data_IF_654077353374
#
_entry.id   IF_654077353374
#
_cell.length_a   1.000
_cell.length_b   1.000
_cell.length_c   1.000
_cell.angle_alpha   90.00
_cell.angle_beta   90.00
_cell.angle_gamma   90.00
#
_symmetry.space_group_name_H-M   'P 1'
#
loop_
_entity.id
_entity.type
_entity.pdbx_description
1 polymer ?
#
# COMPACT_ATOMS: atom_id res chain seq x y z
N UNK A 1 21.66 21.11 -6.99
CA UNK A 1 20.44 19.78 -7.29
C UNK A 1 19.45 19.63 -5.91
N UNK A 2 19.87 19.70 -4.53
CA UNK A 2 19.38 19.29 -3.13
C UNK A 2 17.95 20.04 -3.32
N UNK A 3 17.97 21.34 -4.04
CA UNK A 3 16.97 22.25 -4.51
C UNK A 3 15.38 21.89 -4.89
N UNK A 4 15.98 20.41 -5.99
CA UNK A 4 14.58 20.43 -6.87
C UNK A 4 13.83 19.27 -6.18
N UNK A 5 14.02 18.55 -5.08
CA UNK A 5 13.23 17.42 -4.35
C UNK A 5 12.82 19.27 -3.59
N UNK A 6 13.13 19.66 -2.74
CA UNK A 6 12.69 20.60 -1.64
C UNK A 6 11.71 21.29 -2.40
N UNK A 7 12.10 22.06 -4.08
CA UNK A 7 11.24 22.96 -4.81
C UNK A 7 9.54 21.83 -5.61
N UNK A 8 9.55 20.80 -5.87
CA UNK A 8 9.25 19.74 -6.32
C UNK A 8 8.40 19.66 -5.25
N UNK A 9 8.39 19.28 -3.99
CA UNK A 9 7.28 18.67 -2.96
C UNK A 9 7.06 20.05 -2.32
N UNK A 10 7.66 21.05 -1.73
CA UNK A 10 7.09 22.58 -1.12
C UNK A 10 6.05 23.24 -2.00
N UNK A 11 6.49 23.08 -3.62
CA UNK A 11 5.37 24.15 -4.51
C UNK A 11 4.15 23.01 -4.69
N UNK A 12 4.28 21.24 -4.33
CA UNK A 12 2.81 20.88 -3.94
C UNK A 12 2.01 20.76 -3.11
N UNK A 13 2.75 21.67 -2.07
CA UNK A 13 2.06 21.07 -0.87
C UNK A 13 1.14 22.69 -0.44
N UNK A 14 1.74 23.60 -1.10
CA UNK A 14 0.67 24.72 -1.27
C UNK A 14 -0.69 25.10 -1.80
N UNK A 15 -1.80 24.34 -1.51
CA UNK A 15 -3.17 25.11 -1.87
C UNK A 15 -4.11 25.69 -0.38
N UNK A 16 -4.89 26.34 -0.78
CA UNK A 16 -6.20 26.90 -0.24
C UNK A 16 -5.98 26.97 1.51
N UNK A 17 -5.44 27.67 2.18
CA UNK A 17 -5.84 27.76 3.42
C UNK A 17 -6.52 29.05 3.20
N UNK A 18 -8.05 28.86 3.43
CA UNK A 18 -9.34 29.52 3.30
C UNK A 18 -9.30 29.48 4.93
N UNK A 19 -9.66 30.40 5.72
CA UNK A 19 -9.75 30.91 6.70
C UNK A 19 -11.63 30.90 6.98
N UNK A 20 -12.67 30.22 7.98
CA UNK A 20 -13.70 31.11 8.23
C UNK A 20 -13.84 30.18 9.83
N UNK A 21 -14.01 31.12 10.69
CA UNK A 21 -14.47 30.92 11.99
C UNK A 21 -15.33 30.75 12.42
N UNK A 22 -15.98 29.36 13.01
CA UNK A 22 -17.67 28.76 13.85
C UNK A 22 -17.23 27.79 14.74
N UNK A 23 -18.40 27.67 15.98
CA UNK A 23 -18.03 26.69 17.10
C UNK A 23 -19.16 26.26 16.96
N UNK A 24 -19.38 24.88 17.69
CA UNK A 24 -20.56 24.30 18.27
C UNK A 24 -21.26 23.36 17.47
N UNK A 25 -22.27 22.76 18.29
CA UNK A 25 -21.71 21.35 19.36
C UNK A 25 -22.24 19.81 19.05
N UNK A 26 -21.46 18.93 20.19
CA UNK A 26 -22.23 17.52 19.08
C UNK A 26 -23.17 17.27 19.70
N UNK A 27 -23.86 16.39 18.83
CA UNK A 27 -25.01 15.20 18.90
C UNK A 27 -24.90 13.79 18.72
N UNK A 28 -25.09 12.88 19.33
CA UNK A 28 -24.77 11.37 18.63
C UNK A 28 -26.08 11.20 17.95
N UNK A 29 -25.71 10.47 17.06
CA UNK A 29 -26.61 8.63 16.78
C UNK A 29 -25.67 8.47 15.39
N UNK A 30 -25.04 6.59 15.60
CA UNK A 30 -24.54 6.11 14.59
C UNK A 30 -24.54 5.89 13.34
N UNK A 31 -24.51 6.39 12.22
CA UNK A 31 -24.62 5.88 10.77
C UNK A 31 -22.92 6.17 9.97
N UNK A 32 -22.14 5.62 10.22
CA UNK A 32 -20.94 5.84 9.54
C UNK A 32 -21.05 5.36 8.25
N UNK A 33 -21.29 6.70 7.37
CA UNK A 33 -21.06 6.71 5.77
C UNK A 33 -20.55 7.88 5.53
N UNK A 34 -19.24 8.16 5.48
CA UNK A 34 -18.56 9.19 5.51
C UNK A 34 -18.49 10.12 4.01
N UNK A 35 -20.08 11.01 4.23
CA UNK A 35 -19.96 12.04 3.28
C UNK A 35 -19.22 13.02 3.60
N UNK A 36 -18.27 13.53 3.72
CA UNK A 36 -17.30 14.62 3.70
C UNK A 36 -16.91 15.33 2.55
N UNK A 37 -17.95 15.65 1.60
CA UNK A 37 -18.30 16.65 0.63
C UNK A 37 -18.52 17.88 1.29
N UNK A 38 -17.74 19.37 0.70
CA UNK A 38 -17.92 20.74 1.21
C UNK A 38 -18.78 21.11 0.66
N UNK A 39 -19.90 21.59 1.40
CA UNK A 39 -21.00 22.14 1.00
C UNK A 39 -21.13 22.74 -0.79
N UNK A 40 -21.90 21.69 -1.14
CA UNK A 40 -22.21 21.72 -2.70
C UNK A 40 -23.26 23.06 -2.92
N UNK A 41 -23.08 24.37 -3.48
CA UNK A 41 -24.22 25.25 -3.85
C UNK A 41 -25.72 24.03 -4.57
N UNK A 42 -26.84 24.44 -4.78
CA UNK A 42 -28.08 23.30 -3.98
C UNK A 42 -28.06 22.80 -5.70
N UNK A 43 -27.10 23.06 -6.47
CA UNK A 43 -27.79 22.69 -7.85
C UNK A 43 -26.91 21.86 -8.43
N UNK A 44 -25.94 21.19 -7.83
CA UNK A 44 -25.03 19.71 -8.38
C UNK A 44 -24.79 18.35 -7.28
N UNK A 45 -26.18 18.03 -7.12
CA UNK A 45 -25.99 16.10 -6.43
C UNK A 45 -25.78 15.78 -7.60
N UNK A 46 -24.29 15.25 -8.10
CA UNK A 46 -24.25 14.12 -8.77
C UNK A 46 -24.62 13.00 -7.71
N UNK A 47 -25.44 11.99 -8.04
CA UNK A 47 -26.11 11.04 -7.49
C UNK A 47 -25.55 10.19 -8.21
N UNK A 48 -24.36 9.93 -7.56
CA UNK A 48 -23.45 7.98 -7.64
C UNK A 48 -24.47 7.13 -7.83
N UNK A 49 -24.72 6.22 -8.54
CA UNK A 49 -25.71 4.84 -8.75
C UNK A 49 -25.33 4.43 -7.89
N UNK A 50 -26.15 4.11 -6.80
CA UNK A 50 -25.99 3.28 -5.66
C UNK A 50 -25.75 2.00 -6.37
N UNK A 51 -24.57 1.17 -6.25
CA UNK A 51 -24.63 -0.40 -6.76
C UNK A 51 -25.51 -1.12 -5.67
N UNK A 52 -26.78 -2.11 -6.64
CA UNK A 52 -27.46 -2.51 -5.55
C UNK A 52 -26.74 -3.53 -4.66
N UNK A 53 -27.46 -3.96 -3.38
CA UNK A 53 -26.64 -4.38 -2.41
C UNK A 53 -27.24 -5.92 -2.56
N UNK A 54 -27.43 -6.46 -3.11
CA UNK A 54 -27.45 -7.55 -3.99
C UNK A 54 -26.43 -8.10 -5.08
N UNK A 55 -26.72 -6.97 -6.00
CA UNK A 55 -25.04 -6.67 -7.08
C UNK A 55 -23.75 -6.84 -6.42
N UNK A 56 -24.02 -6.01 -4.62
CA UNK A 56 -22.71 -6.09 -4.69
C UNK A 56 -22.29 -7.31 -3.37
N UNK A 57 -23.27 -7.74 -2.88
CA UNK A 57 -23.39 -9.31 -2.41
C UNK A 57 -23.05 -10.28 -3.70
N UNK A 58 -23.00 -10.18 -4.52
CA UNK A 58 -23.12 -11.06 -5.71
C UNK A 58 -21.46 -10.81 -6.30
N UNK A 59 -20.77 -9.83 -6.20
CA UNK A 59 -19.34 -9.50 -6.25
C UNK A 59 -18.28 -9.99 -5.29
N UNK A 60 -18.89 -9.65 -3.84
CA UNK A 60 -18.36 -10.55 -2.75
C UNK A 60 -18.04 -11.88 -2.74
N UNK A 61 -19.25 -12.32 -2.69
CA UNK A 61 -19.10 -13.89 -3.19
C UNK A 61 -18.33 -14.26 -3.97
N UNK A 62 -18.07 -13.51 -5.36
CA UNK A 62 -17.48 -14.30 -6.34
C UNK A 62 -15.87 -13.75 -5.80
N UNK A 63 -15.67 -12.76 -5.49
CA UNK A 63 -14.48 -12.17 -4.97
C UNK A 63 -13.73 -13.36 -3.77
N UNK A 64 -14.19 -13.63 -2.81
CA UNK A 64 -14.06 -14.65 -2.23
C UNK A 64 -13.74 -15.88 -2.73
N UNK A 65 -14.46 -16.72 -3.56
CA UNK A 65 -13.89 -17.82 -4.51
C UNK A 65 -12.79 -17.61 -4.99
N UNK A 66 -12.37 -16.67 -5.30
CA UNK A 66 -10.98 -15.94 -6.18
C UNK A 66 -9.94 -16.20 -4.87
N UNK A 67 -10.12 -15.75 -4.06
CA UNK A 67 -9.16 -15.33 -2.81
C UNK A 67 -9.12 -16.79 -2.30
N UNK A 68 -9.70 -17.46 -2.16
CA UNK A 68 -9.87 -18.89 -1.82
C UNK A 68 -9.12 -20.07 -2.79
N UNK A 69 -8.74 -19.83 -3.60
CA UNK A 69 -8.08 -20.57 -4.59
C UNK A 69 -7.10 -19.71 -5.84
N UNK A 70 -6.23 -19.05 -5.43
CA UNK A 70 -5.35 -17.63 -5.67
C UNK A 70 -4.67 -18.02 -6.61
N UNK A 71 -3.74 -19.25 -6.36
CA UNK A 71 -2.39 -19.93 -6.97
C UNK A 71 -3.40 -20.49 -8.69
N UNK A 72 -4.58 -21.63 -8.64
CA UNK A 72 -5.04 -21.56 -9.44
C UNK A 72 -6.06 -20.31 -10.20
N UNK A 73 -6.27 -18.74 -9.78
CA UNK A 73 -6.76 -18.32 -10.42
C UNK A 73 -6.07 -17.49 -11.07
N UNK A 74 -4.75 -17.02 -10.55
CA UNK A 74 -3.81 -16.36 -10.96
C UNK A 74 -2.97 -17.22 -12.59
N UNK A 75 -2.67 -18.21 -11.99
CA UNK A 75 -2.41 -19.60 -13.06
C UNK A 75 -3.04 -19.44 -14.12
N UNK A 76 -4.78 -20.02 -14.17
CA UNK A 76 -5.08 -19.93 -15.21
C UNK A 76 -6.37 -19.21 -15.48
N UNK A 77 -6.57 -18.17 -14.75
CA UNK A 77 -7.71 -17.44 -15.03
C UNK A 77 -7.13 -15.96 -14.78
N UNK A 78 -5.88 -15.63 -14.80
CA UNK A 78 -5.45 -13.79 -14.98
C UNK A 78 -6.33 -13.00 -15.50
N UNK A 79 -6.56 -13.30 -16.85
CA UNK A 79 -7.83 -12.09 -17.58
C UNK A 79 -8.64 -11.79 -16.82
N UNK A 80 -9.59 -12.86 -16.49
CA UNK A 80 -10.73 -13.01 -15.51
C UNK A 80 -10.46 -12.12 -13.90
N UNK A 81 -9.39 -12.00 -13.48
CA UNK A 81 -8.62 -11.47 -12.54
C UNK A 81 -9.12 -9.86 -12.34
N UNK A 82 -8.12 -9.58 -13.93
CA UNK A 82 -7.78 -8.23 -14.11
C UNK A 82 -9.67 -7.77 -14.64
N UNK A 83 -9.71 -8.73 -15.01
CA UNK A 83 -11.35 -7.84 -15.87
C UNK A 83 -12.61 -7.56 -14.45
N UNK A 84 -12.19 -8.05 -13.45
CA UNK A 84 -12.57 -7.94 -11.82
C UNK A 84 -12.19 -6.71 -11.49
N UNK A 85 -10.86 -6.85 -10.90
CA UNK A 85 -10.56 -5.48 -11.20
C UNK A 85 -10.83 -4.19 -11.78
N UNK A 86 -10.83 -4.15 -13.30
CA UNK A 86 -11.42 -3.29 -13.97
C UNK A 86 -12.94 -2.34 -13.74
N UNK A 87 -13.59 -3.63 -13.03
CA UNK A 87 -15.30 -3.42 -12.76
C UNK A 87 -14.90 -2.79 -10.87
N UNK A 88 -14.24 -2.85 -10.25
CA UNK A 88 -14.34 -2.42 -8.87
C UNK A 88 -14.14 -3.82 -7.86
N UNK A 89 -12.95 -3.51 -7.08
CA UNK A 89 -13.23 -4.19 -5.73
C UNK A 89 -14.14 -4.24 -4.96
N UNK A 90 -14.93 -4.74 -4.12
CA UNK A 90 -16.13 -4.52 -2.64
C UNK A 90 -15.03 -3.96 -1.88
N UNK A 91 -15.73 -2.97 -1.24
CA UNK A 91 -14.86 -2.27 -0.32
C UNK A 91 -14.52 -3.05 1.11
N UNK A 92 -15.24 -4.13 1.42
CA UNK A 92 -15.52 -5.20 2.70
C UNK A 92 -13.52 -6.09 1.89
N UNK A 93 -13.77 -6.03 1.04
CA UNK A 93 -12.34 -7.33 0.58
C UNK A 93 -11.48 -6.45 -0.14
N UNK A 94 -11.32 -5.24 -0.16
CA UNK A 94 -10.48 -4.22 -0.92
C UNK A 94 -9.01 -4.69 -0.38
N UNK A 95 -8.71 -4.61 1.17
CA UNK A 95 -7.64 -5.05 1.83
C UNK A 95 -6.66 -6.66 1.62
N UNK A 96 -7.58 -7.33 1.58
CA UNK A 96 -7.33 -8.70 1.06
C UNK A 96 -7.04 -8.35 0.01
N UNK A 97 -8.11 -8.37 -1.08
CA UNK A 97 -7.44 -8.20 -2.42
C UNK A 97 -6.20 -7.68 -2.50
N UNK A 98 -6.13 -6.72 -2.03
CA UNK A 98 -4.92 -5.60 -2.54
C UNK A 98 -3.28 -6.58 -2.03
N UNK A 99 -3.57 -7.02 -0.65
CA UNK A 99 -2.42 -7.96 -0.21
C UNK A 99 -2.54 -8.89 -0.82
N UNK A 100 -3.44 -9.46 -1.68
CA UNK A 100 -2.70 -11.00 -2.55
C UNK A 100 -2.68 -10.23 -4.04
N UNK A 101 -3.02 -9.36 -4.51
CA UNK A 101 -2.43 -8.47 -5.36
C UNK A 101 -1.06 -8.11 -5.67
N UNK A 102 -0.49 -7.57 -4.54
CA UNK A 102 1.01 -7.16 -4.30
C UNK A 102 1.72 -8.34 -4.16
N UNK A 103 1.20 -9.36 -3.30
CA UNK A 103 2.12 -10.87 -3.01
C UNK A 103 2.32 -10.49 -1.73
N UNK A 104 1.98 -9.15 -1.45
CA UNK A 104 2.01 -8.84 0.18
C UNK A 104 1.67 -10.14 1.28
N UNK A 105 0.87 -10.97 1.57
CA UNK A 105 0.30 -12.09 1.87
C UNK A 105 1.99 -12.63 2.03
N UNK A 106 2.42 -13.15 1.02
CA UNK A 106 3.16 -13.63 1.02
C UNK A 106 4.43 -13.82 1.80
N UNK A 107 5.10 -12.17 1.54
CA UNK A 107 6.13 -12.16 2.52
C UNK A 107 5.60 -11.62 3.67
N UNK A 108 4.59 -11.80 4.30
CA UNK A 108 3.90 -11.67 5.56
C UNK A 108 4.27 -13.13 6.24
N UNK A 109 3.27 -13.78 5.55
CA UNK A 109 3.94 -15.31 6.08
C UNK A 109 5.39 -16.02 5.72
N UNK A 110 6.04 -15.40 4.94
CA UNK A 110 7.63 -15.75 5.01
C UNK A 110 8.44 -14.91 6.22
N UNK A 111 7.76 -14.37 6.55
CA UNK A 111 8.61 -13.40 7.26
C UNK A 111 7.58 -12.67 8.99
N UNK A 112 7.11 -13.95 9.61
CA UNK A 112 6.36 -13.77 10.28
C UNK A 112 7.04 -12.84 11.61
N UNK A 113 6.37 -12.30 12.49
CA UNK A 113 6.73 -11.36 13.61
C UNK A 113 7.61 -10.20 12.96
N UNK A 114 8.15 -9.99 11.83
CA UNK A 114 9.26 -8.85 11.26
C UNK A 114 8.77 -8.07 11.35
N UNK A 115 7.35 -7.63 11.08
CA UNK A 115 7.06 -6.16 11.32
C UNK A 115 6.91 -5.47 13.03
N UNK A 116 6.50 -6.50 13.99
CA UNK A 116 6.51 -6.06 15.05
C UNK A 116 8.36 -6.18 15.71
N UNK A 117 9.10 -6.76 14.96
CA UNK A 117 10.40 -6.14 15.49
C UNK A 117 11.24 -5.22 15.27
N UNK A 118 10.34 -4.67 13.86
CA UNK A 118 10.98 -3.33 13.38
C UNK A 118 9.56 -2.38 13.56
N UNK A 119 9.08 -2.83 14.69
CA UNK A 119 8.26 -1.64 15.08
C UNK A 119 8.76 -1.80 17.06
N UNK A 120 9.39 -3.11 17.14
CA UNK A 120 9.72 -2.03 18.77
C UNK A 120 11.00 -1.61 18.37
N UNK A 121 12.03 -1.61 17.77
CA UNK A 121 13.24 -1.37 17.21
C UNK A 121 13.40 0.55 17.16
N UNK A 122 14.23 0.86 17.74
CA UNK A 122 14.33 2.62 17.73
C UNK A 122 14.85 2.91 16.03
N UNK A 123 13.85 3.96 15.44
CA UNK A 123 14.22 4.19 14.25
C UNK A 123 15.02 5.29 13.91
N UNK A 124 16.06 5.56 13.39
CA UNK A 124 17.11 6.69 12.74
C UNK A 124 15.54 8.08 13.05
N UNK A 125 16.52 8.62 14.14
CA UNK A 125 15.93 10.17 14.90
C UNK A 125 15.68 10.99 13.50
N UNK A 126 16.63 11.09 12.38
CA UNK A 126 16.26 12.00 11.37
C UNK A 126 15.16 11.91 10.63
N UNK A 127 15.16 10.48 10.44
CA UNK A 127 13.63 9.77 9.77
C UNK A 127 12.66 10.00 10.59
N UNK A 128 12.67 9.88 11.84
CA UNK A 128 11.39 9.62 12.78
C UNK A 128 10.86 11.57 13.05
N UNK A 129 11.95 11.90 12.91
CA UNK A 129 11.34 13.80 12.89
C UNK A 129 10.66 14.08 11.55
N UNK A 130 11.35 13.56 10.62
CA UNK A 130 10.55 14.10 9.28
C UNK A 130 9.38 13.54 9.20
N UNK A 131 8.82 11.95 9.74
CA UNK A 131 7.47 11.31 9.41
C UNK A 131 6.65 12.25 10.39
N UNK A 132 7.22 12.54 11.66
CA UNK A 132 6.08 13.12 12.53
C UNK A 132 5.71 14.44 12.23
N UNK A 133 6.76 15.52 11.23
CA UNK A 133 6.16 16.27 11.31
C UNK A 133 5.09 16.04 9.92
N UNK A 134 5.70 15.19 9.33
CA UNK A 134 4.17 14.52 7.59
C UNK A 134 2.95 13.99 7.78
N UNK A 135 2.76 13.39 9.36
CA UNK A 135 1.86 12.61 10.09
C UNK A 135 0.38 13.44 9.79
N UNK A 136 1.00 14.82 10.36
CA UNK A 136 -0.64 16.02 10.43
C UNK A 136 -0.77 16.17 9.17
N UNK A 137 -0.78 16.27 7.68
CA UNK A 137 -0.34 16.47 6.45
C UNK A 137 -1.47 15.33 5.62
N UNK A 138 -1.66 14.31 5.96
CA UNK A 138 -2.21 12.79 5.74
C UNK A 138 -3.47 13.11 5.53
N UNK A 139 -4.20 12.88 4.81
CA UNK A 139 -5.71 12.90 5.14
C UNK A 139 -6.00 13.96 5.60
N UNK A 140 -6.10 15.23 6.45
CA UNK A 140 -6.24 15.63 7.90
C UNK A 140 -7.70 15.48 8.02
N UNK A 141 -8.98 15.67 6.94
CA UNK A 141 -9.99 16.00 7.46
C UNK A 141 -10.68 14.35 7.26
N UNK A 142 -9.80 13.35 7.15
CA UNK A 142 -10.53 11.97 7.28
C UNK A 142 -10.51 11.51 8.91
N UNK A 143 -11.48 10.69 8.90
CA UNK A 143 -11.68 10.11 10.65
C UNK A 143 -10.60 9.63 11.21
N UNK A 144 -10.11 8.53 10.64
CA UNK A 144 -8.74 7.65 11.18
C UNK A 144 -7.48 8.67 11.52
N UNK A 145 -7.14 9.72 10.73
CA UNK A 145 -6.09 10.33 10.79
C UNK A 145 -6.05 12.21 11.23
N UNK A 146 -7.56 13.16 11.63
CA UNK A 146 -7.63 13.54 12.47
C UNK A 146 -7.21 14.09 13.52
N UNK A 147 -7.56 13.31 14.44
CA UNK A 147 -7.39 13.26 15.42
C UNK A 147 -5.43 13.18 15.80
N UNK A 148 -4.78 14.51 16.18
CA UNK A 148 -3.50 14.53 16.24
C UNK A 148 -2.99 13.45 17.43
N UNK A 149 -1.81 12.60 16.79
CA UNK A 149 -1.37 11.47 17.74
C UNK A 149 -2.76 10.78 18.18
N UNK A 150 -3.72 10.45 17.11
CA UNK A 150 -4.64 9.39 17.30
C UNK A 150 -4.67 8.31 16.65
N UNK A 151 -5.03 7.32 16.68
CA UNK A 151 -5.12 6.18 16.71
C UNK A 151 -4.09 5.35 14.90
N UNK A 152 -5.03 6.20 13.97
CA UNK A 152 -4.28 6.10 12.41
C UNK A 152 -3.20 7.02 12.11
N UNK A 153 -2.81 7.68 13.33
CA UNK A 153 -1.07 8.68 12.88
C UNK A 153 -0.79 7.61 13.91
N UNK A 154 -0.74 7.24 14.67
CA UNK A 154 0.26 6.03 15.41
C UNK A 154 0.28 4.98 14.13
N UNK A 155 -0.46 4.14 13.84
CA UNK A 155 -0.03 3.07 12.58
C UNK A 155 0.25 3.55 11.49
N UNK A 156 0.19 5.08 11.07
CA UNK A 156 1.22 5.36 9.81
C UNK A 156 2.37 6.25 10.30
N UNK A 157 2.48 6.33 11.65
CA UNK A 157 4.41 6.70 12.47
C UNK A 157 5.34 5.03 12.18
N UNK A 158 3.80 4.04 12.58
CA UNK A 158 4.69 2.55 13.00
C UNK A 158 5.08 1.83 11.48
N UNK A 159 4.23 1.83 10.46
CA UNK A 159 4.13 1.62 9.26
C UNK A 159 5.75 2.17 8.87
N UNK A 160 5.52 3.61 8.71
CA UNK A 160 6.58 4.15 7.65
C UNK A 160 7.94 4.17 8.64
N UNK A 161 8.39 4.57 9.88
CA UNK A 161 9.25 4.08 10.87
C UNK A 161 10.38 2.15 10.49
N UNK A 162 8.86 1.18 10.41
CA UNK A 162 9.24 0.17 9.88
C UNK A 162 9.73 -0.24 8.52
N UNK A 163 8.72 1.47 7.65
CA UNK A 163 9.68 0.90 6.14
C UNK A 163 11.48 1.36 6.42
N UNK A 164 11.52 2.48 6.85
CA UNK A 164 13.14 3.12 7.12
C UNK A 164 14.24 2.03 7.68
N UNK A 165 13.72 1.52 8.58
CA UNK A 165 14.60 -0.08 9.31
C UNK A 165 14.02 -0.76 8.51
N UNK A 166 13.55 -1.44 7.90
CA UNK A 166 13.52 -2.31 6.42
C UNK A 166 14.35 -1.81 5.21
N UNK A 167 14.98 -1.19 4.71
CA UNK A 167 14.86 0.08 3.74
C UNK A 167 15.75 0.88 4.20
N UNK A 168 16.94 1.42 4.93
CA UNK A 168 17.59 2.31 5.67
C UNK A 168 18.45 2.78 4.61
N UNK A 169 18.89 2.14 3.41
CA UNK A 169 19.35 2.69 2.01
C UNK A 169 18.73 3.72 1.46
N UNK A 170 17.11 3.97 1.32
CA UNK A 170 16.18 4.21 0.91
C UNK A 170 15.76 5.39 1.43
N UNK A 171 15.44 5.13 2.87
CA UNK A 171 14.96 5.70 4.18
C UNK A 171 13.21 6.29 3.83
N UNK A 172 13.50 7.62 4.25
CA UNK A 172 12.32 7.55 4.34
C UNK A 172 11.71 9.06 3.16
N UNK A 173 10.86 8.79 2.18
CA UNK A 173 10.47 10.47 1.16
C UNK A 173 8.75 10.47 2.06
N UNK A 174 8.54 11.79 1.36
CA UNK A 174 7.28 12.31 1.72
C UNK A 174 5.91 11.75 1.14
N UNK A 175 6.26 11.04 -0.08
CA UNK A 175 5.76 10.28 -0.92
C UNK A 175 5.00 9.50 -0.28
N UNK A 176 5.82 8.46 0.52
CA UNK A 176 5.11 7.68 0.94
C UNK A 176 4.56 7.25 1.61
N UNK A 177 4.15 8.63 2.64
CA UNK A 177 3.21 8.32 4.07
C UNK A 177 1.48 8.70 3.31
N UNK A 178 0.98 9.50 2.21
CA UNK A 178 -0.32 8.99 2.16
C UNK A 178 -0.47 7.92 0.96
N UNK A 179 0.64 6.98 0.69
CA UNK A 179 0.54 5.91 0.36
C UNK A 179 0.22 4.76 1.18
N UNK A 180 1.12 4.95 2.29
CA UNK A 180 0.77 4.33 3.46
C UNK A 180 -0.45 4.43 4.26
N UNK A 181 -1.04 5.72 4.27
CA UNK A 181 -2.37 5.65 4.70
C UNK A 181 -3.79 5.59 3.89
N UNK A 182 -3.68 5.48 2.45
CA UNK A 182 -4.66 4.59 1.74
C UNK A 182 -4.52 3.16 1.96
N UNK A 183 -3.07 2.62 2.46
CA UNK A 183 -3.58 1.06 2.98
C UNK A 183 -4.54 0.69 4.08
N UNK A 184 -3.82 1.87 5.00
CA UNK A 184 -4.29 1.62 6.33
C UNK A 184 -5.87 1.99 6.77
N UNK A 185 -6.48 2.73 5.58
CA UNK A 185 -7.93 3.06 5.20
C UNK A 185 -8.72 1.92 5.26
N UNK A 186 -7.65 0.76 4.54
CA UNK A 186 -8.39 -0.60 4.24
C UNK A 186 -8.19 -1.90 4.55
N UNK A 187 -6.55 -1.95 5.62
CA UNK A 187 -5.88 -3.35 6.38
C UNK A 187 -5.17 -2.65 7.14
N UNK A 188 -5.12 -3.78 8.61
CA UNK A 188 -4.12 -3.60 9.56
C UNK A 188 -2.56 -3.23 9.22
N UNK A 189 -2.15 -2.46 10.44
CA UNK A 189 -0.87 -1.90 10.21
C UNK A 189 0.48 -2.85 9.58
N UNK A 190 0.63 -4.17 10.02
CA UNK A 190 1.49 -5.48 9.31
C UNK A 190 1.00 -4.98 7.61
N UNK A 191 -0.36 -5.61 7.60
CA UNK A 191 -0.79 -5.90 6.19
C UNK A 191 -0.27 -4.34 5.05
N UNK A 192 -0.55 -3.43 5.88
CA UNK A 192 -0.29 -2.35 5.04
C UNK A 192 1.41 -2.09 4.97
N UNK A 193 2.59 -2.42 6.01
CA UNK A 193 3.29 -1.88 5.66
C UNK A 193 4.16 -3.20 4.74
N UNK A 194 3.79 -4.48 4.60
CA UNK A 194 3.86 -5.87 3.34
C UNK A 194 3.64 -5.08 2.31
N UNK A 195 2.49 -4.47 1.99
CA UNK A 195 2.12 -4.00 0.86
C UNK A 195 3.10 -2.40 0.22
N UNK A 196 2.94 -1.77 1.32
CA UNK A 196 4.13 -0.70 0.61
C UNK A 196 5.35 -1.61 0.46
N UNK A 197 6.08 -2.31 1.35
CA UNK A 197 7.09 -2.46 0.71
C UNK A 197 7.44 -3.20 -0.72
N UNK A 198 6.21 -3.99 -1.16
CA UNK A 198 5.96 -4.34 -2.31
C UNK A 198 5.70 -3.57 -3.57
N UNK A 199 4.86 -1.93 -3.14
CA UNK A 199 4.86 -0.91 -3.78
C UNK A 199 5.89 -0.22 -4.19
N UNK A 200 6.76 -0.10 -3.19
CA UNK A 200 8.02 0.51 -3.36
C UNK A 200 9.40 -0.48 -4.75
N UNK A 201 9.50 -1.67 -3.79
CA UNK A 201 10.60 -2.36 -4.44
C UNK A 201 10.24 -3.36 -5.43
N UNK A 202 9.04 -3.30 -5.77
CA UNK A 202 8.35 -4.36 -7.22
C UNK A 202 8.07 -3.30 -8.12
N UNK A 203 7.24 -2.50 -7.48
CA UNK A 203 6.03 -1.65 -8.68
C UNK A 203 6.54 -0.47 -9.32
N UNK A 204 7.37 0.73 -7.71
CA UNK A 204 7.86 1.94 -8.17
C UNK A 204 9.36 1.66 -8.08
N UNK A 205 10.01 0.82 -7.96
CA UNK A 205 11.65 0.48 -7.83
C UNK A 205 12.68 2.19 -8.23
N UNK A 206 13.37 2.63 -7.29
CA UNK A 206 13.93 3.88 -7.37
C UNK A 206 12.92 5.01 -7.54
N UNK A 207 12.03 5.05 -7.47
CA UNK A 207 11.18 6.58 -7.39
C UNK A 207 10.89 6.98 -6.42
N UNK A 208 11.90 6.88 -4.68
CA UNK A 208 11.97 7.33 -3.23
C UNK A 208 13.38 7.73 -3.20
N UNK A 209 14.04 7.07 -3.79
CA UNK A 209 15.64 7.22 -3.81
C UNK A 209 16.00 8.84 -4.31
N UNK A 210 17.30 9.21 -3.46
CA UNK A 210 18.03 10.96 -4.31
C UNK A 210 18.68 10.95 -5.70
N UNK A 211 17.47 12.62 -5.89
CA UNK A 211 17.81 12.66 -7.51
C UNK A 211 16.69 12.16 -8.45
N UNK A 212 15.59 11.43 -7.47
CA UNK A 212 14.51 11.14 -8.17
C UNK A 212 14.94 10.50 -10.05
N UNK A 213 15.99 9.93 -10.27
CA UNK A 213 15.97 9.63 -11.39
C UNK A 213 15.47 8.84 -11.93
N UNK A 214 14.31 7.91 -11.77
CA UNK A 214 13.34 6.51 -11.75
C UNK A 214 12.53 7.73 -12.58
N UNK A 215 11.73 8.49 -11.72
CA UNK A 215 10.63 9.42 -11.79
C UNK A 215 11.04 10.18 -12.92
N UNK A 216 12.59 10.75 -13.80
CA UNK A 216 13.08 11.71 -14.56
C UNK A 216 12.50 11.00 -15.82
N UNK A 217 13.06 9.22 -15.69
CA UNK A 217 13.39 8.29 -16.77
C UNK A 217 11.94 7.77 -16.94
N UNK A 218 10.82 8.02 -16.26
CA UNK A 218 9.46 8.10 -16.18
C UNK A 218 9.16 9.09 -17.17
N UNK A 219 9.31 9.83 -16.88
CA UNK A 219 8.55 11.28 -16.98
C UNK A 219 8.81 11.22 -19.02
N UNK A 220 10.10 11.11 -18.95
CA UNK A 220 10.56 10.82 -20.44
C UNK A 220 9.86 9.91 -21.29
N UNK A 221 9.64 8.53 -20.25
CA UNK A 221 8.78 7.70 -21.10
C UNK A 221 7.10 8.48 -21.58
N UNK A 222 6.88 8.54 -20.54
CA UNK A 222 5.23 9.47 -20.26
C UNK A 222 5.33 10.51 -20.95
N UNK A 223 6.15 11.26 -21.81
CA UNK A 223 6.40 12.73 -22.84
C UNK A 223 6.48 11.75 -23.95
N UNK A 224 6.95 10.57 -24.20
CA UNK A 224 6.90 9.99 -25.54
C UNK A 224 5.74 9.66 -26.10
N UNK A 225 5.49 9.05 -24.89
CA UNK A 225 3.53 8.22 -25.11
C UNK A 225 2.84 9.45 -25.55
N UNK A 226 3.23 10.60 -24.52
CA UNK A 226 2.42 11.30 -24.93
C UNK A 226 1.86 11.96 -26.37
N UNK A 227 3.41 12.12 -26.98
CA UNK A 227 3.35 12.03 -28.31
C UNK A 227 2.49 11.34 -29.71
N UNK A 228 2.28 10.08 -28.72
CA UNK A 228 0.95 9.49 -29.47
C UNK A 228 -0.47 9.20 -29.57
N UNK A 229 -0.07 9.67 -28.03
CA UNK A 229 -2.02 9.86 -27.26
C UNK A 229 -2.79 10.99 -27.78
N UNK A 230 -1.94 11.96 -27.97
CA UNK A 230 -2.42 13.69 -27.78
C UNK A 230 -1.05 14.24 -28.58
N UNK A 231 -1.12 13.99 -29.92
CA UNK A 231 0.23 15.10 -30.48
C UNK A 231 0.01 16.39 -30.01
N UNK A 232 -1.25 16.91 -30.15
CA UNK A 232 -1.71 18.32 -29.92
C UNK A 232 -1.04 19.03 -28.54
N UNK A 233 -0.66 18.11 -27.36
CA UNK A 233 -0.70 18.37 -26.01
C UNK A 233 0.86 18.36 -26.02
N UNK A 234 1.53 17.26 -26.66
CA UNK A 234 3.19 17.02 -26.51
C UNK A 234 3.32 18.12 -27.52
N UNK A 235 2.73 18.80 -28.40
CA UNK A 235 3.29 19.75 -29.11
C UNK A 235 3.67 20.98 -28.32
N UNK A 236 2.26 21.33 -27.78
CA UNK A 236 1.82 22.49 -26.51
C UNK A 236 3.42 22.28 -25.79
N UNK A 237 3.07 21.26 -24.74
CA UNK A 237 4.29 21.43 -23.70
C UNK A 237 5.56 21.16 -24.56
N UNK A 238 6.31 20.67 -25.89
CA UNK A 238 7.14 21.42 -26.44
C UNK A 238 7.69 22.16 -26.58
N UNK A 239 6.49 23.43 -27.39
CA UNK A 239 6.93 24.18 -27.45
C UNK A 239 7.09 25.48 -26.37
N UNK A 240 6.54 25.37 -24.70
CA UNK A 240 6.55 25.59 -23.58
C UNK A 240 7.80 25.73 -23.10
N UNK A 241 8.47 24.42 -23.22
CA UNK A 241 9.14 23.65 -22.61
C UNK A 241 9.30 23.11 -21.16
N UNK A 242 7.88 22.66 -21.12
CA UNK A 242 7.20 22.39 -19.92
C UNK A 242 7.59 21.02 -19.54
N UNK A 243 8.54 20.51 -18.93
CA UNK A 243 9.12 19.10 -18.62
C UNK A 243 8.30 18.08 -18.03
N UNK A 244 8.27 16.95 -17.90
CA UNK A 244 7.35 15.98 -17.28
C UNK A 244 7.67 16.09 -15.73
N UNK A 245 8.69 16.24 -15.28
CA UNK A 245 8.85 16.45 -13.67
C UNK A 245 8.59 17.20 -12.80
N UNK A 246 8.27 18.56 -13.51
CA UNK A 246 7.61 19.83 -13.45
C UNK A 246 6.03 19.67 -12.29
N UNK A 247 5.26 18.51 -13.67
CA UNK A 247 3.58 18.29 -12.84
C UNK A 247 3.70 16.84 -12.80
N UNK A 248 4.22 16.11 -13.18
CA UNK A 248 4.15 13.99 -12.83
C UNK A 248 4.58 13.92 -11.70
N UNK A 249 5.51 14.70 -10.72
CA UNK A 249 6.05 14.26 -9.91
C UNK A 249 5.05 13.61 -8.53
N UNK A 250 4.23 14.48 -8.20
CA UNK A 250 3.08 13.99 -6.93
C UNK A 250 2.29 13.01 -7.72
N UNK A 251 2.09 13.06 -8.87
CA UNK A 251 1.12 12.07 -9.71
C UNK A 251 1.74 10.48 -9.62
N UNK A 252 2.87 10.25 -9.95
CA UNK A 252 3.72 9.11 -9.65
C UNK A 252 4.23 8.63 -8.17
N UNK A 253 4.66 9.81 -8.00
CA UNK A 253 5.47 9.21 -6.56
C UNK A 253 4.09 9.04 -5.18
N UNK A 254 3.15 9.60 -5.96
CA UNK A 254 2.39 9.16 -4.53
C UNK A 254 1.14 8.18 -5.09
N UNK A 255 1.28 7.60 -6.45
CA UNK A 255 0.38 7.33 -6.81
C UNK A 255 -1.58 7.56 -7.25
N UNK A 256 -0.80 8.83 -7.22
CA UNK A 256 -2.43 9.77 -7.63
C UNK A 256 -3.20 9.43 -6.28
N UNK A 257 -2.80 9.31 -5.54
CA UNK A 257 -3.60 9.90 -3.92
C UNK A 257 -4.19 10.73 -3.41
N UNK A 258 -3.10 11.50 -3.85
CA UNK A 258 -2.99 13.23 -3.40
C UNK A 258 -3.97 13.86 -4.19
N UNK A 259 -3.87 13.63 -5.70
CA UNK A 259 -4.78 14.01 -6.66
C UNK A 259 -6.22 13.82 -6.87
N UNK A 260 -6.41 12.73 -6.99
CA UNK A 260 -8.00 12.45 -7.31
C UNK A 260 -8.79 12.49 -6.04
N UNK A 261 -10.10 12.52 -6.65
CA UNK A 261 -11.18 12.04 -5.70
C UNK A 261 -10.93 10.46 -5.32
N UNK A 262 -11.44 10.52 -4.03
CA UNK A 262 -11.69 9.33 -3.27
C UNK A 262 -11.79 8.08 -4.07
N UNK A 263 -13.09 7.70 -4.31
CA UNK A 263 -13.49 6.56 -5.35
C UNK A 263 -12.82 6.37 -6.57
N UNK A 264 -12.15 7.52 -7.38
CA UNK A 264 -11.09 7.45 -8.11
C UNK A 264 -9.54 6.84 -7.79
N UNK A 265 -9.13 7.24 -6.80
CA UNK A 265 -8.09 6.40 -6.31
C UNK A 265 -8.34 5.21 -5.91
N UNK A 266 -9.19 4.74 -5.55
CA UNK A 266 -9.61 2.94 -5.12
C UNK A 266 -9.90 2.71 -6.34
N UNK A 267 -10.47 2.97 -7.73
CA UNK A 267 -10.57 2.05 -9.02
C UNK A 267 -8.94 1.96 -9.33
N UNK A 268 -8.24 2.95 -9.27
CA UNK A 268 -6.85 3.26 -9.97
C UNK A 268 -6.30 2.46 -9.28
N UNK A 269 -6.68 2.15 -8.18
CA UNK A 269 -5.55 0.85 -6.72
C UNK A 269 -5.89 -0.69 -7.61
N UNK A 270 -7.27 -0.95 -7.65
CA UNK A 270 -7.50 -2.19 -8.14
C UNK A 270 -6.97 -2.43 -8.82
N UNK A 271 -6.91 -1.58 -10.35
CA UNK A 271 -6.55 -1.54 -11.34
C UNK A 271 -4.69 -1.75 -11.39
N UNK A 272 -4.02 -0.35 -10.85
CA UNK A 272 -2.66 -0.47 -10.59
C UNK A 272 -1.82 -1.65 -10.28
N UNK A 273 -2.66 -2.50 -9.25
CA UNK A 273 -1.78 -3.38 -8.12
C UNK A 273 -2.07 -4.60 -8.48
N UNK A 274 -3.40 -4.58 -9.71
CA UNK A 274 -3.38 -5.73 -10.67
C UNK A 274 -2.42 -5.97 -11.75
N UNK A 275 -2.06 -4.95 -12.42
CA UNK A 275 -2.01 -4.43 -13.98
C UNK A 275 -0.38 -4.27 -14.34
N UNK A 276 0.09 -3.43 -12.65
CA UNK A 276 1.26 -2.90 -12.58
C UNK A 276 1.45 -0.97 -12.94
N UNK A 277 2.67 -0.18 -13.16
CA UNK A 277 2.85 0.88 -13.41
C UNK A 277 1.85 1.06 -15.02
N UNK A 278 1.79 0.47 -15.59
CA UNK A 278 1.25 1.14 -16.89
C UNK A 278 -0.16 2.07 -16.67
N UNK A 279 -0.97 1.42 -15.45
CA UNK A 279 -1.98 2.26 -15.06
C UNK A 279 -1.32 3.42 -14.89
N UNK A 280 -0.40 3.67 -13.56
CA UNK A 280 -0.39 4.98 -13.51
C UNK A 280 0.16 6.60 -14.86
N UNK A 281 0.57 5.01 -15.88
CA UNK A 281 1.16 6.26 -17.35
C UNK A 281 -0.79 6.55 -18.15
N UNK A 282 -1.29 5.08 -18.06
CA UNK A 282 -2.45 5.35 -18.74
C UNK A 282 -3.34 6.54 -18.06
N UNK A 283 -3.35 6.64 -16.45
CA UNK A 283 -4.12 8.07 -16.00
C UNK A 283 -3.29 9.03 -16.25
N UNK A 284 -1.99 9.51 -16.05
CA UNK A 284 -1.43 10.24 -16.95
C UNK A 284 -1.61 10.68 -17.99
N UNK A 285 -1.63 9.99 -19.28
CA UNK A 285 -1.79 10.60 -20.63
C UNK A 285 -3.18 10.53 -20.56
N UNK A 286 -4.05 10.35 -20.17
CA UNK A 286 -5.98 10.53 -20.13
C UNK A 286 -6.07 11.74 -19.33
N UNK A 287 -5.34 11.97 -18.21
CA UNK A 287 -5.25 13.74 -17.56
C UNK A 287 -4.81 14.60 -18.61
N UNK A 288 -3.94 14.34 -19.16
CA UNK A 288 -3.08 15.45 -19.91
C UNK A 288 -4.05 15.32 -21.50
N UNK A 289 -4.57 14.54 -22.18
CA UNK A 289 -5.21 13.97 -23.23
C UNK A 289 -6.52 14.93 -22.74
N UNK A 290 -7.28 15.07 -21.84
CA UNK A 290 -8.27 15.54 -21.13
C UNK A 290 -8.34 17.48 -20.91
N UNK A 291 -6.94 17.70 -20.81
CA UNK A 291 -6.34 19.38 -19.97
C UNK A 291 -6.42 19.69 -21.45
N UNK A 292 -5.55 19.41 -22.56
CA UNK A 292 -4.65 19.82 -23.47
C UNK A 292 -4.65 19.13 -24.62
N UNK A 293 -5.18 18.28 -24.82
CA UNK A 293 -5.96 17.60 -26.39
C UNK A 293 -6.48 18.03 -27.62
N UNK A 294 -7.36 19.25 -27.13
CA UNK A 294 -7.93 19.86 -28.51
C UNK A 294 -7.72 21.40 -28.50
N UNK A 295 -7.27 22.17 -29.67
CA UNK A 295 -6.79 23.22 -29.80
C UNK A 295 -7.63 24.66 -28.96
N UNK A 296 -8.87 24.33 -28.58
CA UNK A 296 -10.06 24.71 -27.64
C UNK A 296 -9.17 25.38 -26.13
N UNK A 297 -9.14 24.36 -26.14
CA UNK A 297 -8.99 24.19 -24.90
C UNK A 297 -7.32 25.00 -24.85
N UNK A 298 -6.23 24.25 -25.71
CA UNK A 298 -5.04 25.85 -25.47
C UNK A 298 -5.30 26.71 -25.54
N UNK A 299 -5.87 27.10 -26.35
CA UNK A 299 -6.72 29.24 -26.26
C UNK A 299 -6.34 29.94 -24.85
N UNK A 300 -6.25 29.01 -24.04
CA UNK A 300 -6.57 29.38 -22.71
C UNK A 300 -5.67 29.14 -21.82
N UNK A 301 -4.00 28.54 -22.76
CA UNK A 301 -3.08 28.25 -22.22
C UNK A 301 -2.30 28.53 -22.77
N UNK A 302 -1.46 30.00 -23.25
CA UNK A 302 -0.97 30.87 -23.70
C UNK A 302 0.35 30.40 -23.76
N UNK A 303 1.13 30.41 -22.56
CA UNK A 303 2.09 30.44 -21.75
C UNK A 303 2.87 29.25 -21.07
N UNK A 304 3.81 29.16 -20.23
CA UNK A 304 4.03 28.11 -19.34
C UNK A 304 3.28 28.18 -18.26
N UNK A 305 2.85 29.85 -17.72
CA UNK A 305 2.14 29.66 -16.30
C UNK A 305 1.03 29.14 -16.26
N UNK A 306 0.05 29.81 -17.42
CA UNK A 306 -1.22 29.13 -17.49
C UNK A 306 -1.78 27.41 -17.84
N UNK A 307 -0.82 27.74 -18.50
CA UNK A 307 -0.41 25.44 -18.64
C UNK A 307 -0.42 25.27 -17.53
N UNK A 308 0.98 25.55 -16.69
CA UNK A 308 1.05 24.99 -15.62
C UNK A 308 0.42 25.14 -14.54
N UNK A 309 -0.66 26.43 -14.17
CA UNK A 309 -2.04 26.07 -13.28
C UNK A 309 -2.70 25.44 -13.47
N UNK A 310 -2.62 24.64 -15.09
CA UNK A 310 -4.17 24.25 -15.71
C UNK A 310 -3.45 22.54 -15.52
N UNK A 311 -2.62 22.27 -15.43
CA UNK A 311 -2.38 21.22 -14.57
C UNK A 311 -2.59 20.77 -13.29
N UNK A 312 -1.85 21.83 -12.65
CA UNK A 312 -2.44 21.69 -11.05
C UNK A 312 -3.70 21.47 -10.71
N UNK A 313 -4.40 22.37 -11.47
CA UNK A 313 -6.34 22.67 -11.30
C UNK A 313 -6.88 21.81 -12.27
N UNK A 314 -6.52 20.57 -11.97
CA UNK A 314 -7.39 19.61 -12.96
C UNK A 314 -8.94 19.54 -12.51
N UNK A 315 -9.46 19.62 -13.49
CA UNK A 315 -11.09 19.98 -13.81
C UNK A 315 -11.77 18.69 -13.08
N UNK A 316 -12.93 18.77 -12.12
CA UNK A 316 -13.41 17.31 -11.34
C UNK A 316 -13.74 16.74 -12.31
N UNK A 317 -14.62 17.19 -13.46
CA UNK A 317 -14.94 16.41 -14.44
C UNK A 317 -14.21 14.98 -15.17
N UNK A 318 -13.08 15.27 -15.29
CA UNK A 318 -11.69 14.70 -15.85
C UNK A 318 -11.57 13.68 -14.84
N UNK A 319 -11.75 13.79 -13.24
CA UNK A 319 -11.38 13.01 -12.21
C UNK A 319 -12.76 12.23 -12.06
N UNK A 320 -13.82 12.06 -12.14
CA UNK A 320 -14.96 11.38 -11.76
C UNK A 320 -14.87 9.66 -12.09
N UNK A 321 -14.72 8.99 -11.28
CA UNK A 321 -14.81 7.42 -11.19
C UNK A 321 -14.64 6.77 -12.86
N UNK A 322 -16.34 6.79 -13.19
CA UNK A 322 -17.33 6.44 -14.52
C UNK A 322 -16.07 6.96 -15.75
N UNK A 323 -16.21 8.70 -15.98
CA UNK A 323 -15.30 8.67 -16.99
C UNK A 323 -13.94 7.70 -17.08
N UNK A 324 -12.88 8.57 -15.80
CA UNK A 324 -11.55 7.99 -15.60
C UNK A 324 -11.13 6.90 -15.98
N UNK A 325 -11.96 5.88 -15.17
CA UNK A 325 -11.88 4.21 -15.58
C UNK A 325 -12.03 3.98 -17.35
N UNK A 326 -13.32 4.20 -17.40
CA UNK A 326 -13.77 4.27 -18.94
C UNK A 326 -12.08 4.57 -19.85
N UNK A 327 -12.01 5.47 -19.70
CA UNK A 327 -11.05 6.63 -20.48
C UNK A 327 -9.57 5.29 -20.38
N UNK A 328 -9.22 5.31 -19.30
CA UNK A 328 -8.10 4.52 -18.62
C UNK A 328 -8.44 3.31 -19.47
N UNK A 329 -9.45 2.59 -19.73
CA UNK A 329 -9.54 1.12 -20.42
C UNK A 329 -9.08 1.42 -21.58
N UNK A 330 -10.05 2.02 -22.22
CA UNK A 330 -9.96 2.34 -23.48
C UNK A 330 -8.72 2.55 -24.50
N UNK A 331 -7.63 3.68 -23.66
CA UNK A 331 -6.26 3.86 -24.29
C UNK A 331 -5.73 2.81 -24.31
N UNK A 332 -4.97 2.74 -25.73
CA UNK A 332 -4.30 1.87 -26.48
C UNK A 332 -2.75 1.95 -26.18
N UNK A 333 -2.76 1.92 -24.82
CA UNK A 333 -1.01 1.83 -24.45
C UNK A 333 -1.10 0.46 -23.73
N UNK A 334 -0.03 -0.59 -24.21
CA UNK A 334 0.14 -1.88 -23.70
C UNK A 334 1.52 -1.43 -22.77
N UNK A 335 1.67 -2.79 -22.02
CA UNK A 335 3.07 -3.01 -21.39
C UNK A 335 4.24 -3.05 -22.54
N UNK A 336 4.17 -3.57 -23.28
CA UNK A 336 5.13 -3.25 -23.92
C UNK A 336 5.80 -2.13 -25.21
N UNK A 337 4.37 -1.04 -25.24
CA UNK A 337 5.12 0.29 -25.11
C UNK A 337 5.57 0.88 -24.19
N UNK A 338 5.32 0.58 -22.85
CA UNK A 338 6.10 0.90 -21.78
C UNK A 338 7.35 0.65 -21.67
N UNK A 339 7.80 -0.52 -22.04
CA UNK A 339 8.86 -1.30 -21.73
C UNK A 339 10.08 -0.88 -23.13
N UNK A 340 9.41 -1.35 -24.49
CA UNK A 340 9.99 -0.55 -25.81
C UNK A 340 10.60 0.90 -25.04
N UNK A 341 9.89 1.86 -24.31
CA UNK A 341 10.46 3.52 -24.69
C UNK A 341 11.20 3.40 -23.29
N UNK A 342 10.93 2.93 -22.15
CA UNK A 342 11.60 2.65 -21.31
C UNK A 342 13.38 2.13 -21.52
N UNK A 343 13.14 1.29 -22.13
CA UNK A 343 14.86 0.66 -23.21
C UNK A 343 15.39 1.45 -24.00
N UNK A 344 14.41 2.53 -24.39
CA UNK A 344 14.85 3.38 -25.77
C UNK A 344 15.96 4.48 -24.58
N UNK A 345 14.39 4.85 -23.91
CA UNK A 345 14.99 6.40 -22.72
C UNK A 345 16.35 5.91 -21.90
N UNK A 346 16.36 4.88 -21.28
CA UNK A 346 17.80 4.31 -20.71
C UNK A 346 18.88 4.67 -21.59
N UNK A 347 18.84 4.11 -23.11
CA UNK A 347 20.07 4.52 -23.34
C UNK A 347 20.61 5.97 -23.81
N UNK A 348 19.24 6.51 -24.05
CA UNK A 348 19.62 8.31 -24.13
C UNK A 348 20.68 8.48 -22.97
N UNK A 349 19.92 8.51 -21.37
CA UNK A 349 19.95 8.40 -20.07
C UNK A 349 21.43 8.48 -20.18
N UNK A 350 22.68 6.99 -20.45
CA UNK A 350 23.57 6.50 -20.84
C UNK A 350 24.41 7.18 -21.22
N UNK A 351 23.80 8.10 -22.47
CA UNK A 351 24.26 8.77 -23.64
C UNK A 351 24.75 9.90 -22.92
N UNK A 352 23.99 10.33 -21.63
CA UNK A 352 23.61 11.91 -21.81
C UNK A 352 24.37 12.02 -19.89
N UNK A 353 24.05 11.41 -19.42
CA UNK A 353 24.17 11.27 -17.80
C UNK A 353 25.24 10.61 -17.35
N UNK A 354 25.53 9.38 -17.93
CA UNK A 354 25.95 8.16 -17.77
C UNK A 354 24.94 7.21 -16.88
N UNK A 355 25.76 5.86 -16.58
CA UNK A 355 24.96 4.78 -15.77
C UNK A 355 23.86 5.63 -14.40
N UNK A 356 22.82 5.21 -14.15
CA UNK A 356 22.24 5.68 -13.04
C UNK A 356 22.56 5.34 -11.88
N UNK A 357 22.50 6.02 -10.94
CA UNK A 357 23.47 6.34 -9.80
C UNK A 357 22.29 5.36 -8.65
N UNK A 358 21.17 5.14 -9.17
CA UNK A 358 20.27 4.13 -8.46
C UNK A 358 20.07 2.82 -8.95
N UNK A 359 21.00 1.69 -8.52
CA UNK A 359 20.68 0.58 -9.25
C UNK A 359 19.46 -0.59 -8.38
N UNK A 360 18.52 0.08 -8.87
CA UNK A 360 17.21 -0.63 -8.75
C UNK A 360 16.87 -1.41 -9.67
N UNK A 361 16.23 -2.90 -8.78
CA UNK A 361 15.74 -3.58 -9.96
C UNK A 361 14.89 -3.46 -10.68
N UNK A 362 14.76 -4.22 -12.31
CA UNK A 362 13.37 -4.18 -12.92
C UNK A 362 11.99 -4.38 -12.41
N UNK A 363 11.20 -3.07 -12.31
CA UNK A 363 9.81 -3.33 -12.02
C UNK A 363 8.76 -4.65 -12.47
N UNK A 364 7.87 -4.81 -11.57
CA UNK A 364 7.07 -5.76 -11.77
C UNK A 364 6.16 -5.58 -12.39
N UNK A 365 5.44 -5.59 -13.49
CA UNK A 365 3.90 -5.05 -14.63
C UNK A 365 2.95 -6.14 -13.80
N UNK A 366 2.78 -5.53 -12.73
CA UNK A 366 1.76 -6.35 -11.70
C UNK A 366 1.29 -7.50 -10.95
N UNK A 367 0.30 -8.11 -10.95
CA UNK A 367 0.42 -9.21 -9.76
C UNK A 367 1.17 -10.82 -10.48
N UNK A 368 0.69 -10.85 -11.76
CA UNK A 368 0.95 -11.85 -12.29
C UNK A 368 2.56 -12.15 -12.94
N UNK A 369 3.51 -10.86 -12.85
CA UNK A 369 4.70 -10.55 -12.50
C UNK A 369 5.28 -11.00 -11.45
N UNK A 370 4.81 -10.47 -10.59
CA UNK A 370 5.15 -11.27 -8.67
C UNK A 370 4.85 -12.25 -8.62
N UNK A 371 3.83 -12.71 -8.57
CA UNK A 371 3.87 -14.36 -8.46
C UNK A 371 4.39 -15.87 -9.56
N UNK A 372 4.96 -14.52 -10.37
CA UNK A 372 6.04 -15.56 -11.56
C UNK A 372 7.48 -15.38 -10.75
N UNK A 373 7.95 -14.44 -10.25
CA UNK A 373 9.57 -14.06 -10.36
C UNK A 373 8.92 -14.41 -8.20
N UNK A 374 8.36 -14.47 -8.14
CA UNK A 374 8.28 -14.81 -6.29
C UNK A 374 6.82 -16.10 -5.90
N UNK A 375 6.93 -16.80 -6.44
CA UNK A 375 5.93 -18.05 -6.74
C UNK A 375 5.78 -18.91 -4.94
N UNK A 376 4.51 -18.26 -4.92
CA UNK A 376 4.25 -18.91 -3.71
C UNK A 376 3.70 -20.23 -2.93
N UNK A 377 4.49 -20.65 -1.49
CA UNK A 377 3.66 -22.19 -1.39
C UNK A 377 2.39 -22.28 -1.10
N UNK A 378 1.85 -23.35 -1.23
CA UNK A 378 0.60 -23.64 -0.39
C UNK A 378 0.12 -23.45 0.80
N UNK A 379 1.41 -22.95 1.25
CA UNK A 379 1.00 -22.48 3.38
C UNK A 379 1.37 -21.36 3.08
N UNK A 380 1.93 -20.37 2.30
CA UNK A 380 1.74 -18.96 2.22
C UNK A 380 0.45 -18.37 1.65
N UNK A 381 -0.01 -19.43 1.07
CA UNK A 381 -1.40 -18.80 0.89
C UNK A 381 -2.94 -19.61 1.32
N UNK A 382 -2.62 -20.00 2.63
CA UNK A 382 -3.56 -20.99 3.49
C UNK A 382 -3.83 -19.80 4.25
N UNK A 383 -5.49 -19.56 4.21
CA UNK A 383 -5.90 -18.80 5.22
C UNK A 383 -6.07 -19.17 6.65
N UNK A 384 -5.09 -18.19 7.35
CA UNK A 384 -5.70 -18.48 9.38
C UNK A 384 -6.44 -16.75 9.67
N UNK A 385 -7.62 -17.91 9.85
CA UNK A 385 -8.31 -16.58 10.18
C UNK A 385 -7.89 -16.37 11.46
N UNK A 386 -7.86 -15.11 11.66
CA UNK A 386 -7.72 -14.88 13.50
C UNK A 386 -9.01 -14.57 14.44
N UNK A 387 -10.30 -14.30 13.79
CA UNK A 387 -11.71 -14.79 14.52
C UNK A 387 -12.43 -16.06 13.95
N UNK A 388 -12.55 -17.00 14.54
CA UNK A 388 -13.23 -18.10 14.52
C UNK A 388 -14.47 -18.08 14.82
N UNK A 389 -15.38 -18.06 14.32
CA UNK A 389 -16.81 -17.87 14.85
C UNK A 389 -17.68 -19.32 14.94
N UNK A 390 -17.49 -19.85 16.22
CA UNK A 390 -17.86 -21.10 16.26
C UNK A 390 -19.79 -21.03 15.64
N UNK A 391 -20.29 -21.46 14.84
CA UNK A 391 -21.85 -21.63 14.14
C UNK A 391 -21.79 -22.87 15.25
N UNK A 392 -23.65 -22.72 16.06
CA UNK A 392 -23.80 -24.02 16.44
C UNK A 392 -24.47 -24.80 15.41
N UNK A 393 -24.50 -24.27 14.34
CA UNK A 393 -24.74 -25.45 12.85
C UNK A 393 -23.80 -26.05 12.24
N UNK A 394 -22.74 -25.76 12.44
CA UNK A 394 -21.04 -26.33 11.68
C UNK A 394 -21.12 -28.25 12.04
N UNK A 395 -21.13 -29.03 10.96
CA UNK A 395 -21.04 -30.02 11.39
C UNK A 395 -19.35 -30.07 11.47
N UNK A 396 -19.31 -30.96 12.63
CA UNK A 396 -17.75 -31.52 13.50
C UNK A 396 -16.81 -31.40 12.55
N UNK A 397 -16.31 -30.90 11.76
CA UNK A 397 -15.08 -30.66 10.48
C UNK A 397 -13.80 -31.39 10.76
N UNK A 398 -13.83 -31.74 12.62
CA UNK A 398 -12.38 -32.53 13.32
C UNK A 398 -12.54 -33.52 12.65
N UNK A 399 -13.21 -34.64 12.36
CA UNK A 399 -12.96 -35.65 11.87
C UNK A 399 -11.71 -35.74 10.25
N UNK A 400 -11.78 -34.90 9.67
CA UNK A 400 -10.84 -34.49 7.97
C UNK A 400 -9.78 -34.15 8.91
N UNK A 401 -9.49 -34.31 9.70
CA UNK A 401 -7.22 -34.22 10.35
C UNK A 401 -6.97 -35.47 10.65
N UNK A 402 -7.88 -36.50 11.22
CA UNK A 402 -7.38 -37.77 11.38
C UNK A 402 -7.02 -38.91 10.03
N UNK A 403 -6.97 -38.65 8.91
CA UNK A 403 -6.92 -39.50 8.15
C UNK A 403 -5.72 -39.32 7.24
N UNK A 404 -5.18 -38.03 6.91
CA UNK A 404 -3.91 -37.92 6.19
C UNK A 404 -2.95 -38.30 7.22
N UNK A 405 -2.75 -39.37 8.46
CA UNK A 405 -2.04 -39.63 9.27
C UNK A 405 -1.43 -41.33 9.13
N UNK A 406 -3.03 -41.53 8.93
CA UNK A 406 -3.16 -43.49 8.44
C UNK A 406 -2.58 -43.44 7.06
N UNK A 407 -2.11 -42.91 6.29
CA UNK A 407 -1.80 -43.43 4.55
C UNK A 407 -0.46 -43.95 4.41
N UNK A 408 0.30 -44.24 5.67
CA UNK A 408 1.60 -44.82 5.64
C UNK A 408 2.11 -46.36 6.44
N UNK A 409 1.48 -47.29 6.65
CA UNK A 409 1.85 -48.84 7.05
C UNK A 409 1.06 -49.87 6.70
N UNK A 410 1.42 -50.46 5.90
CA UNK A 410 1.74 -51.67 5.35
C UNK A 410 1.99 -52.52 4.29
N UNK A 411 2.84 -53.10 3.70
CA UNK A 411 3.55 -54.21 3.37
C UNK A 411 4.30 -54.73 4.02
N UNK A 412 3.91 -56.38 4.97
CA UNK A 412 4.68 -56.69 5.30
C UNK A 412 4.82 -58.07 4.64
N UNK A 413 5.85 -58.97 3.82
CA UNK A 413 5.64 -60.24 3.41
C UNK A 413 6.73 -60.85 5.06
N UNK A 414 5.82 -62.20 5.26
CA UNK A 414 6.69 -63.20 6.52
C UNK A 414 7.52 -64.12 5.79
N UNK A 415 8.53 -64.14 6.52
CA UNK A 415 9.40 -65.53 6.88
C UNK A 415 9.53 -65.63 8.58
N UNK A 416 8.98 -66.54 8.91
CA UNK A 416 9.54 -67.08 10.01
C UNK A 416 10.49 -67.55 10.70
N UNK A 417 10.93 -67.72 12.15
CA UNK A 417 11.67 -68.65 13.07
C UNK A 417 11.02 -68.04 14.22
N UNK A 418 11.10 -69.53 15.29
CA UNK A 418 10.74 -69.35 16.50
C UNK A 418 12.24 -69.34 17.50
N UNK A 419 12.27 -68.87 18.43
CA UNK A 419 12.41 -69.50 19.99
C UNK A 419 12.19 -69.08 21.45
N UNK A 420 11.90 -69.39 22.07
CA UNK A 420 11.77 -69.49 23.88
C UNK A 420 12.60 -68.24 24.21
N UNK A 421 11.46 -67.85 25.04
CA UNK A 421 11.33 -67.39 26.98
C UNK A 421 12.63 -67.85 27.31
N UNK A 422 12.99 -67.91 28.74
CA UNK A 422 12.52 -66.77 30.04
C UNK A 422 12.79 -65.76 30.55
N UNK A 423 12.71 -65.01 31.95
CA UNK A 423 13.63 -63.64 31.95
C UNK A 423 14.12 -63.98 33.34
N UNK A 424 14.62 -62.39 34.17
CA UNK A 424 15.11 -62.43 35.69
C UNK A 424 14.71 -60.97 36.08
N UNK A 425 15.19 -60.97 37.28
CA UNK A 425 15.05 -59.53 38.22
C UNK A 425 15.90 -59.57 39.36
N UNK A 426 16.15 -58.90 40.18
CA UNK A 426 14.94 -57.94 40.49
C UNK A 426 16.61 -56.38 40.66
N UNK A 427 16.87 -55.06 41.79
CA UNK A 427 15.73 -54.83 42.25
C UNK A 427 16.13 -53.07 42.70
N UNK A 428 15.73 -52.88 43.82
CA UNK A 428 15.71 -51.11 44.56
C UNK A 428 17.35 -51.52 45.05
N UNK A 429 17.64 -50.01 44.93
CA UNK A 429 18.11 -49.22 46.26
C UNK A 429 18.92 -47.96 46.03
N UNK A 430 17.88 -46.83 46.79
CA UNK A 430 18.79 -45.46 47.37
C UNK A 430 19.81 -45.55 48.65
N UNK A 431 19.70 -44.37 49.47
CA UNK A 431 20.55 -43.10 49.22
C UNK A 431 21.62 -43.34 49.99
N UNK A 432 22.48 -42.10 50.48
CA UNK A 432 21.78 -40.66 50.78
C UNK A 432 23.63 -39.73 50.51
N UNK A 433 23.90 -38.84 51.40
CA UNK A 433 24.50 -37.30 50.88
C UNK A 433 25.43 -37.29 51.26
N UNK A 434 26.10 -35.96 50.84
CA UNK A 434 26.70 -35.11 51.69
C UNK A 434 25.95 -33.40 51.49
N UNK A 435 26.43 -32.73 53.14
CA UNK A 435 25.71 -31.64 52.87
C UNK A 435 26.89 -30.58 53.44
N UNK A 436 26.10 -29.00 53.31
CA UNK A 436 26.24 -28.20 54.22
C UNK A 436 25.96 -26.55 53.33
N UNK A 437 25.39 -25.56 53.69
CA UNK A 437 24.91 -25.30 54.82
C UNK A 437 25.90 -24.22 55.45
N UNK A 438 25.64 -22.69 56.14
CA UNK A 438 24.59 -22.00 56.04
C UNK A 438 24.75 -20.35 55.46
N UNK A 439 23.86 -19.30 55.40
CA UNK A 439 22.74 -19.25 55.91
C UNK A 439 22.61 -18.00 57.33
N UNK A 440 21.75 -17.52 57.49
CA UNK A 440 21.10 -16.36 58.53
C UNK A 440 21.71 -14.84 58.36
N UNK A 441 20.98 -13.55 59.17
CA UNK A 441 19.69 -13.79 58.99
C UNK A 441 18.48 -11.91 59.29
N UNK A 442 17.72 -11.91 58.95
CA UNK A 442 16.50 -11.08 59.65
C UNK A 442 17.20 -9.69 59.53
N UNK A 443 16.53 -8.49 59.25
CA UNK A 443 15.25 -8.09 60.17
C UNK A 443 14.22 -6.81 59.46
N UNK A 444 12.54 -6.47 59.38
CA UNK A 444 11.96 -5.78 59.42
C UNK A 444 11.65 -4.00 59.08
N UNK A 445 11.22 -3.27 57.71
CA UNK A 445 10.01 -2.71 58.35
C UNK A 445 9.64 -1.23 59.45
N UNK A 446 9.09 -0.51 59.28
CA UNK A 446 8.79 0.54 57.78
C UNK A 446 8.74 1.75 57.66
N UNK A 447 8.19 2.40 56.57
CA UNK A 447 7.73 3.82 56.80
C UNK A 447 8.45 4.65 55.53
N UNK A 448 8.08 5.82 55.28
CA UNK A 448 6.53 6.60 55.35
C UNK A 448 6.54 8.08 54.42
N UNK A 449 5.18 8.30 53.61
CA UNK A 449 4.95 9.39 53.36
C UNK A 449 5.81 10.11 52.62
N UNK A 450 5.94 11.73 51.60
CA UNK A 450 4.35 11.89 51.41
C UNK A 450 5.20 11.93 49.37
N UNK A 451 3.55 12.47 48.78
CA UNK A 451 2.30 13.07 48.40
C UNK A 451 3.09 14.68 48.25
N UNK A 452 2.42 14.93 46.64
CA UNK A 452 1.95 16.08 46.15
C UNK A 452 2.78 17.24 45.55
N UNK A 453 2.42 17.71 44.51
CA UNK A 453 2.27 18.99 43.78
C UNK A 453 3.40 19.91 42.92
N UNK A 454 3.22 20.36 41.97
CA UNK A 454 3.57 21.95 41.56
C UNK A 454 5.14 21.89 40.91
N UNK A 455 5.39 22.62 39.95
CA UNK A 455 4.11 23.53 39.15
C UNK A 455 4.92 23.80 37.39
N UNK A 456 4.77 24.38 36.74
CA UNK A 456 4.95 24.85 35.53
C UNK A 456 5.79 25.72 35.63
N UNK A 457 7.08 25.78 34.45
CA UNK A 457 7.27 26.99 34.08
C UNK A 457 7.51 27.24 32.64
N UNK A 458 7.07 27.37 31.70
CA UNK A 458 7.32 28.26 30.42
C UNK A 458 8.88 28.86 30.19
N UNK A 459 9.50 28.28 28.88
CA UNK A 459 9.55 29.85 28.34
C UNK A 459 10.48 29.30 27.05
N UNK A 460 9.97 30.13 25.85
CA UNK A 460 10.85 30.41 24.39
C UNK A 460 10.41 29.92 23.00
N UNK A 461 9.95 31.02 22.56
CA UNK A 461 9.52 31.25 20.97
C UNK A 461 9.80 30.18 19.90
#
# INVERSE_FOLDING_TARGET
MASVQVLCLTAGFLHVQGRDDCQRPASSHGRIFCHSYKEVTEDSRVIAEEVPIEVLRQREAKWLEMLNSWDKWMAKKHKKVKERCQKGIPPSLRGRAWLYLTGGKVKREQNQGKFQELDEEPGDPKWVDIIERDLHRQFPFHEMFAARGGHGQQDLFRVLKAYTLHRPEEGYCQAQAPIAAVLLMHMPAEDAFWVLVQICEKYLPGYYSTGLEAIQLDGEILYALLRRVSPVAHRHLKKHKLEPILYMTEWFMCAFSRTLPWASVLRVWDMFLCEGVKILFKVGLVLLKCMLGSQEKLKACQGLYETMERLRAIQPQYMQETFLVHEIIELPVSEKDIEKEHLAQLRRWKETHGDLHCKSPPRMHGAKAIMAAEPPSRQDLRQRPTIIVESPLAPNTAAEQAEDTKGRRKTVEENGKETLLPPQQTDNLNPPPSDSSLLLNHTNIPGSKESLSSAEHDTYL
#
